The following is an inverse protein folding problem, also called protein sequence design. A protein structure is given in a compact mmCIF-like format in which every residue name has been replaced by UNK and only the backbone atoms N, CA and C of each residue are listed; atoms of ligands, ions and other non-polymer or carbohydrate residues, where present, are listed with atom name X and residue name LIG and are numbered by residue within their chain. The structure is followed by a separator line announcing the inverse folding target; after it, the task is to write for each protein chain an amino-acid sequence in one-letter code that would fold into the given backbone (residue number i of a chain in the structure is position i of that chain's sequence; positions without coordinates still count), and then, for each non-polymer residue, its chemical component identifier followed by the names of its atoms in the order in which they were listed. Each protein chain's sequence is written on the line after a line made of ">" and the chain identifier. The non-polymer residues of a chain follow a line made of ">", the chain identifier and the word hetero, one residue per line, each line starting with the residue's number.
data_IF_399235821356
#
_entry.id   IF_399235821356
#
_cell.length_a   1.000
_cell.length_b   1.000
_cell.length_c   1.000
_cell.angle_alpha   90.00
_cell.angle_beta   90.00
_cell.angle_gamma   90.00
#
_symmetry.space_group_name_H-M   'P 1'
#
loop_
_entity.id
_entity.type
_entity.pdbx_description
1 polymer ?
#
# COMPACT_ATOMS: atom_id res chain seq x y z
N UNK A 1 -10.97 -6.38 1.81
CA UNK A 1 -11.98 -5.55 0.48
C UNK A 1 -11.40 -4.63 -0.65
N UNK A 2 -11.08 -5.57 -1.69
CA UNK A 2 -10.72 -4.76 -2.70
C UNK A 2 -11.18 -3.52 -3.72
N UNK A 3 -12.73 -3.86 -3.76
CA UNK A 3 -13.30 -2.79 -3.61
C UNK A 3 -13.52 -0.97 -2.70
N UNK A 4 -13.00 -1.23 -1.47
CA UNK A 4 -12.71 -0.40 -0.73
C UNK A 4 -11.37 0.02 -0.54
N UNK A 5 -10.76 -1.11 -1.17
CA UNK A 5 -8.90 -0.53 -1.49
C UNK A 5 -9.11 0.49 -3.07
N UNK A 6 -9.74 0.09 -4.19
CA UNK A 6 -9.83 0.82 -4.84
C UNK A 6 -10.40 2.18 -4.90
N UNK A 7 -11.52 2.05 -3.49
CA UNK A 7 -12.19 3.39 -3.74
C UNK A 7 -11.44 4.34 -3.07
N UNK A 8 -10.25 3.85 -1.86
CA UNK A 8 -9.79 5.06 -1.35
C UNK A 8 -8.36 5.13 -2.49
N UNK A 9 -7.58 4.58 -2.96
CA UNK A 9 -6.86 4.69 -3.79
C UNK A 9 -7.08 5.65 -4.93
N UNK A 10 -8.51 5.83 -5.41
CA UNK A 10 -8.93 6.54 -6.26
C UNK A 10 -8.97 8.39 -5.82
N UNK A 11 -9.80 7.88 -4.87
CA UNK A 11 -9.86 9.19 -3.99
C UNK A 11 -8.88 10.09 -3.86
N UNK A 12 -7.72 9.04 -3.21
CA UNK A 12 -6.40 9.54 -3.19
C UNK A 12 -5.54 10.17 -4.24
N UNK A 13 -5.70 9.40 -5.37
CA UNK A 13 -5.45 9.54 -6.96
C UNK A 13 -5.44 10.96 -7.32
N UNK A 14 -7.07 10.95 -7.40
CA UNK A 14 -7.44 12.23 -7.26
C UNK A 14 -7.10 13.27 -6.70
N UNK A 15 -7.64 13.24 -5.17
CA UNK A 15 -6.63 14.36 -4.70
C UNK A 15 -5.66 14.84 -4.38
N UNK A 16 -4.79 14.53 -4.30
CA UNK A 16 -3.36 14.70 -4.52
C UNK A 16 -2.82 14.92 -5.70
N UNK A 17 -3.14 13.81 -7.02
CA UNK A 17 -2.85 14.27 -8.50
C UNK A 17 -3.42 15.64 -8.47
N UNK A 18 -4.80 16.20 -8.44
CA UNK A 18 -4.78 17.76 -8.54
C UNK A 18 -4.35 18.26 -8.01
N UNK A 19 -3.58 18.31 -6.86
CA UNK A 19 -2.95 19.51 -5.81
C UNK A 19 -1.40 19.32 -7.33
N UNK A 20 -1.50 17.86 -7.29
CA UNK A 20 0.41 18.07 -7.46
C UNK A 20 0.11 18.90 -9.10
N UNK A 21 -0.67 18.81 -9.80
CA UNK A 21 -1.29 19.83 -10.93
C UNK A 21 -0.97 21.14 -11.31
N UNK A 22 -1.93 21.49 -10.13
CA UNK A 22 -1.94 22.77 -9.31
C UNK A 22 -0.93 23.19 -8.98
N UNK A 23 -0.22 22.40 -8.33
CA UNK A 23 1.46 22.96 -7.72
C UNK A 23 2.21 23.04 -9.09
N UNK A 24 1.76 22.66 -10.39
CA UNK A 24 2.55 22.64 -11.78
C UNK A 24 3.80 21.24 -11.09
N UNK A 25 3.55 20.79 -10.82
CA UNK A 25 4.77 19.51 -9.98
C UNK A 25 4.27 17.83 -10.93
N UNK A 26 5.30 17.13 -11.99
CA UNK A 26 5.01 16.34 -12.85
C UNK A 26 3.92 16.34 -12.97
N UNK A 27 3.12 17.20 -13.60
CA UNK A 27 2.10 16.94 -14.54
C UNK A 27 1.44 16.43 -15.57
N UNK A 28 2.46 16.12 -16.45
CA UNK A 28 2.57 14.81 -17.45
C UNK A 28 2.12 13.76 -17.00
N UNK A 29 2.95 13.42 -15.98
CA UNK A 29 2.60 11.91 -15.33
C UNK A 29 1.92 11.49 -14.27
N UNK A 30 1.26 12.94 -13.98
CA UNK A 30 0.19 13.43 -12.54
C UNK A 30 -1.23 13.21 -13.77
N UNK A 31 -1.16 13.98 -14.71
CA UNK A 31 -2.76 14.54 -15.70
C UNK A 31 -3.45 12.94 -16.40
N UNK A 32 -2.68 12.32 -16.63
CA UNK A 32 -3.25 10.78 -17.14
C UNK A 32 -3.90 9.79 -15.93
N UNK A 33 -3.20 9.96 -14.16
CA UNK A 33 -3.92 9.45 -13.66
C UNK A 33 -5.25 9.84 -13.40
N UNK A 34 -4.76 10.99 -13.08
CA UNK A 34 -5.97 12.09 -12.82
C UNK A 34 -7.40 11.66 -13.23
N UNK A 35 -6.91 11.57 -14.39
CA UNK A 35 -7.87 11.63 -15.83
C UNK A 35 -8.65 9.99 -15.77
N UNK A 36 -7.84 9.18 -15.80
CA UNK A 36 -7.96 7.36 -15.62
C UNK A 36 -8.86 7.48 -14.15
N UNK A 37 -8.38 8.20 -13.14
CA UNK A 37 -9.39 8.49 -11.50
C UNK A 37 -10.98 9.18 -11.97
N UNK A 38 -11.10 10.08 -12.37
CA UNK A 38 -12.08 10.68 -12.82
C UNK A 38 -12.86 10.11 -13.37
N UNK A 39 -12.60 9.05 -14.67
CA UNK A 39 -13.41 8.33 -15.02
C UNK A 39 -13.85 7.18 -15.26
N UNK A 40 -13.15 6.20 -14.28
CA UNK A 40 -13.33 5.29 -13.76
C UNK A 40 -13.61 4.46 -12.63
N UNK A 41 -14.81 4.66 -12.23
CA UNK A 41 -15.41 4.58 -10.69
C UNK A 41 -15.21 2.87 -10.36
N UNK A 42 -14.97 2.32 -9.52
CA UNK A 42 -14.34 1.04 -8.98
C UNK A 42 -15.64 0.71 -8.85
N UNK A 43 -15.65 -0.49 -9.64
CA UNK A 43 -16.92 -1.90 -9.43
C UNK A 43 -16.85 -3.19 -9.62
N UNK A 44 -15.77 -3.58 -9.40
CA UNK A 44 -16.12 -4.74 -9.05
C UNK A 44 -14.75 -5.38 -10.39
N UNK A 45 -14.18 -4.54 -11.30
CA UNK A 45 -13.84 -4.82 -12.52
C UNK A 45 -12.23 -5.24 -12.34
N UNK A 46 -11.69 -6.33 -12.63
CA UNK A 46 -10.55 -7.07 -12.24
C UNK A 46 -9.37 -5.38 -13.54
N UNK A 47 -9.61 -5.40 -14.47
CA UNK A 47 -9.00 -4.65 -15.33
C UNK A 47 -8.70 -3.13 -14.28
N UNK A 48 -9.93 -2.48 -13.91
CA UNK A 48 -9.78 -1.24 -13.34
C UNK A 48 -9.29 -1.12 -12.12
N UNK A 49 -9.47 -2.24 -11.28
CA UNK A 49 -8.70 -2.43 -10.19
C UNK A 49 -7.05 -2.77 -10.57
N UNK A 50 -6.83 -3.44 -11.46
CA UNK A 50 -5.23 -3.92 -11.65
C UNK A 50 -4.89 -2.66 -11.83
N UNK A 51 -5.27 -1.52 -12.79
CA UNK A 51 -4.79 -0.23 -13.44
C UNK A 51 -4.98 0.47 -11.99
N UNK A 52 -5.36 0.19 -11.23
CA UNK A 52 -5.17 1.28 -9.72
C UNK A 52 -4.45 1.12 -9.14
N UNK A 53 -4.12 -0.25 -8.64
CA UNK A 53 -3.22 -1.18 -7.53
C UNK A 53 -1.88 -0.09 -8.85
N UNK A 54 -2.06 -1.04 -10.37
CA UNK A 54 -0.27 -0.20 -11.00
C UNK A 54 -0.12 1.69 -10.67
N UNK A 55 -1.13 2.06 -10.73
CA UNK A 55 -1.04 3.72 -10.43
C UNK A 55 -0.58 4.29 -8.56
N UNK A 56 -1.08 2.77 -7.62
CA UNK A 56 -0.78 3.00 -6.30
C UNK A 56 0.51 2.94 -6.31
N UNK A 57 1.42 2.27 -7.16
CA UNK A 57 2.70 1.54 -7.07
C UNK A 57 3.66 2.43 -7.05
N UNK A 58 3.26 3.15 -8.78
CA UNK A 58 3.95 4.00 -9.57
C UNK A 58 4.10 5.22 -9.36
N UNK A 59 2.68 6.10 -8.20
CA UNK A 59 3.03 7.58 -8.33
C UNK A 59 4.15 7.79 -6.84
N UNK A 60 4.80 6.78 -6.42
CA UNK A 60 5.30 6.87 -5.29
C UNK A 60 6.65 7.00 -5.70
N UNK A 61 7.16 6.89 -6.71
CA UNK A 61 8.51 7.65 -7.40
C UNK A 61 8.44 8.92 -8.05
N UNK A 62 7.27 9.68 -7.72
CA UNK A 62 6.87 10.82 -8.43
C UNK A 62 7.11 11.92 -6.81
N UNK A 63 6.98 11.30 -5.84
CA UNK A 63 6.81 12.07 -4.68
C UNK A 63 8.18 12.76 -3.95
N UNK A 64 8.52 13.71 -3.90
CA UNK A 64 9.67 13.95 -3.76
C UNK A 64 10.10 13.40 -2.07
N UNK A 65 9.19 13.65 -0.87
CA UNK A 65 9.29 13.72 0.37
C UNK A 65 9.60 12.25 0.75
N UNK A 66 9.31 11.02 0.10
CA UNK A 66 9.11 9.63 0.23
C UNK A 66 11.41 9.41 -0.69
N UNK A 67 11.56 10.20 -1.81
CA UNK A 67 12.59 10.18 -2.23
C UNK A 67 13.55 10.99 -1.59
N UNK A 68 13.19 11.94 -0.83
CA UNK A 68 14.64 12.79 0.08
C UNK A 68 14.51 11.69 1.27
N UNK A 69 13.41 11.10 1.78
CA UNK A 69 14.07 10.13 3.31
C UNK A 69 14.65 8.80 2.82
N UNK A 70 15.84 8.72 1.46
CA UNK A 70 16.51 8.04 1.56
C UNK A 70 15.93 6.96 0.93
N UNK A 71 14.53 6.85 0.08
CA UNK A 71 13.85 5.72 -0.38
C UNK A 71 14.55 5.65 -2.05
N UNK A 72 14.30 4.25 -2.29
CA UNK A 72 15.01 2.94 -3.26
C UNK A 72 16.03 3.65 -3.99
N UNK A 73 16.99 4.31 -3.87
CA UNK A 73 18.49 3.91 -4.31
C UNK A 73 19.07 3.15 -3.84
N UNK A 74 18.58 2.55 -2.51
CA UNK A 74 19.74 1.29 -2.02
C UNK A 74 20.01 0.30 -3.09
N UNK A 75 21.34 -0.05 -3.27
CA UNK A 75 22.15 -0.97 -3.49
C UNK A 75 21.90 -2.54 -3.08
N UNK A 76 20.65 -2.42 -2.30
CA UNK A 76 20.56 -3.63 -1.48
C UNK A 76 19.46 -4.00 -2.16
N UNK A 77 18.20 -2.77 -2.60
CA UNK A 77 16.86 -3.08 -3.86
C UNK A 77 17.40 -3.99 -5.18
N UNK A 78 18.94 -3.79 -5.25
CA UNK A 78 19.18 -3.90 -6.36
C UNK A 78 20.05 -5.81 -6.39
N UNK A 79 20.82 -6.16 -5.10
CA UNK A 79 21.07 -7.03 -4.76
C UNK A 79 19.93 -8.51 -4.34
N UNK A 80 18.88 -7.67 -3.97
CA UNK A 80 17.58 -8.18 -3.31
C UNK A 80 16.84 -9.18 -4.74
N UNK A 81 17.00 -7.83 -5.93
CA UNK A 81 16.90 -8.57 -7.18
C UNK A 81 17.68 -9.29 -7.98
N UNK A 82 18.98 -9.41 -7.51
CA UNK A 82 19.76 -9.76 -8.42
C UNK A 82 19.69 -11.74 -7.13
N UNK A 83 19.39 -11.57 -5.68
CA UNK A 83 19.25 -12.90 -5.47
C UNK A 83 18.19 -13.46 -5.29
N UNK A 84 17.17 -13.15 -5.61
CA UNK A 84 15.91 -13.43 -5.88
C UNK A 84 16.15 -14.15 -7.63
N UNK A 85 16.91 -13.40 -8.38
CA UNK A 85 16.80 -14.03 -9.70
C UNK A 85 17.84 -15.55 -9.64
N UNK A 86 18.52 -15.74 -8.53
CA UNK A 86 19.51 -16.95 -8.57
C UNK A 86 18.65 -17.89 -7.86
N UNK A 87 17.93 -17.76 -7.29
CA UNK A 87 17.39 -19.28 -6.16
C UNK A 87 16.25 -19.58 -7.02
N UNK A 88 16.05 -20.74 -6.88
CA UNK A 88 14.84 -21.62 -6.79
C UNK A 88 13.28 -21.29 -6.67
N UNK A 89 13.75 -20.41 -5.37
CA UNK A 89 12.48 -19.72 -4.58
C UNK A 89 12.08 -18.49 -5.35
N UNK A 90 12.86 -18.14 -6.39
CA UNK A 90 12.12 -16.85 -7.43
C UNK A 90 11.64 -17.72 -8.55
N UNK A 91 11.92 -18.52 -9.25
CA UNK A 91 10.91 -19.18 -9.98
C UNK A 91 9.88 -20.24 -9.41
N UNK A 92 9.59 -20.62 -8.32
CA UNK A 92 8.56 -20.85 -7.82
C UNK A 92 7.53 -19.90 -7.49
N UNK A 93 7.94 -18.67 -6.84
CA UNK A 93 7.13 -17.55 -6.71
C UNK A 93 6.65 -17.06 -7.73
N UNK A 94 7.59 -17.13 -9.08
CA UNK A 94 6.82 -16.42 -10.04
C UNK A 94 6.02 -17.24 -11.14
N UNK A 95 6.17 -18.70 -10.73
CA UNK A 95 5.34 -19.77 -11.35
C UNK A 95 3.85 -19.31 -10.43
N UNK A 96 4.04 -18.68 -8.92
CA UNK A 96 2.88 -18.81 -8.06
C UNK A 96 2.62 -17.20 -8.51
N UNK A 97 2.90 -16.47 -8.98
CA UNK A 97 2.14 -15.49 -9.52
C UNK A 97 1.47 -15.64 -10.36
N UNK A 98 1.83 -16.00 -11.86
CA UNK A 98 0.93 -17.00 -12.86
C UNK A 98 -0.19 -17.62 -12.38
N UNK A 99 0.06 -18.38 -11.01
CA UNK A 99 -0.67 -19.10 -11.01
C UNK A 99 -1.75 -18.57 -10.43
N UNK A 100 -1.70 -17.36 -9.05
CA UNK A 100 -2.51 -16.11 -8.86
C UNK A 100 -3.46 -15.36 -9.48
N UNK A 101 -2.69 -15.52 -11.15
CA UNK A 101 -3.13 -14.50 -12.45
C UNK A 101 -4.73 -15.04 -12.82
N UNK A 102 -5.33 -16.57 -12.19
CA UNK A 102 -5.96 -17.43 -12.73
C UNK A 102 -7.28 -16.68 -10.98
N UNK A 103 -7.19 -16.33 -10.18
CA UNK A 103 -7.57 -15.89 -8.86
C UNK A 103 -8.56 -14.75 -9.10
N UNK A 104 -8.57 -13.80 -9.88
CA UNK A 104 -8.75 -12.13 -9.46
C UNK A 104 -10.23 -12.27 -9.43
N UNK A 105 -10.86 -13.17 -9.66
CA UNK A 105 -12.49 -13.02 -9.56
C UNK A 105 -12.67 -13.52 -8.13
N UNK A 106 -12.31 -14.52 -7.29
CA UNK A 106 -12.15 -15.11 -5.81
C UNK A 106 -12.11 -14.11 -5.19
N UNK A 107 -10.90 -13.29 -5.57
CA UNK A 107 -10.14 -12.36 -4.40
C UNK A 107 -10.86 -10.76 -4.37
N UNK A 108 -11.40 -10.49 -5.58
CA UNK A 108 -11.75 -9.34 -5.64
C UNK A 108 -13.26 -9.01 -4.96
N UNK A 109 -13.92 -10.78 -4.73
CA UNK A 109 -14.95 -10.95 -4.07
C UNK A 109 -14.41 -11.40 -2.34
N UNK A 110 -13.32 -11.65 -2.15
CA UNK A 110 -12.88 -11.90 -0.69
C UNK A 110 -13.11 -10.71 0.01
N UNK A 111 -13.54 -10.89 1.46
CA UNK A 111 -13.92 -10.33 2.37
C UNK A 111 -13.44 -10.99 4.10
N UNK A 112 -12.22 -10.50 4.88
CA UNK A 112 -12.27 -10.94 6.45
C UNK A 112 -12.67 -10.04 7.14
N UNK A 113 -13.58 -8.93 6.74
CA UNK A 113 -14.21 -7.55 7.49
C UNK A 113 -15.07 -7.76 8.58
N UNK A 114 -16.09 -9.06 8.10
CA UNK A 114 -16.75 -9.61 9.41
C UNK A 114 -16.35 -10.51 10.53
N UNK A 115 -14.61 -10.91 10.17
CA UNK A 115 -14.43 -11.96 10.92
C UNK A 115 -13.02 -10.97 11.78
N UNK A 116 -12.85 -9.88 11.78
CA UNK A 116 -12.21 -8.95 12.01
C UNK A 116 -12.22 -8.45 13.96
N UNK A 117 -13.85 -8.92 14.35
CA UNK A 117 -14.08 -8.88 15.68
C UNK A 117 -14.02 -9.70 16.80
N UNK A 118 -13.00 -11.15 15.49
CA UNK A 118 -12.27 -12.15 16.61
C UNK A 118 -11.16 -11.62 17.24
N UNK A 119 -10.85 -10.68 16.70
CA UNK A 119 -9.21 -9.88 17.39
C UNK A 119 -9.26 -9.38 17.93
N UNK A 120 -9.19 -9.85 19.31
CA UNK A 120 -8.91 -9.81 20.84
C UNK A 120 -7.35 -8.98 21.09
N UNK A 121 -6.51 -9.64 20.60
CA UNK A 121 -4.68 -9.55 20.96
C UNK A 121 -4.56 -8.06 20.61
N UNK A 122 -3.60 -7.26 21.37
CA UNK A 122 -2.77 -6.27 21.06
C UNK A 122 -2.67 -6.36 19.27
N UNK A 123 -2.87 -5.30 18.63
CA UNK A 123 -2.67 -5.47 17.17
C UNK A 123 -2.26 -3.60 17.05
N UNK A 124 -0.88 -3.57 16.24
CA UNK A 124 -0.67 -2.10 15.71
C UNK A 124 -0.34 -2.48 14.14
N UNK A 125 -1.41 -1.73 13.62
CA UNK A 125 -1.03 -1.12 12.29
C UNK A 125 -0.34 -0.07 11.56
N UNK A 126 0.55 0.14 11.03
CA UNK A 126 1.81 0.69 10.73
C UNK A 126 1.65 1.22 8.64
N UNK A 127 1.61 2.38 8.81
CA UNK A 127 1.02 2.72 7.41
C UNK A 127 1.95 3.79 6.70
N UNK A 128 2.24 3.91 5.62
CA UNK A 128 2.76 5.11 4.95
C UNK A 128 1.85 6.46 4.45
N UNK A 129 1.98 7.43 4.77
CA UNK A 129 1.50 8.51 4.44
C UNK A 129 1.06 8.29 3.08
N UNK A 130 1.85 8.14 2.07
CA UNK A 130 2.02 8.21 0.62
C UNK A 130 1.75 6.53 0.29
N UNK A 131 1.32 5.89 0.71
CA UNK A 131 1.18 4.27 -0.01
C UNK A 131 -0.50 4.41 0.09
N UNK A 132 -0.36 4.60 -1.55
CA UNK A 132 -1.55 4.56 -2.55
C UNK A 132 -1.69 3.19 -2.79
N UNK A 133 -0.83 2.24 -2.57
CA UNK A 133 -1.44 0.68 -3.09
C UNK A 133 -2.29 0.01 -1.84
N UNK A 134 -1.89 0.51 -0.89
CA UNK A 134 -2.75 -0.03 0.82
C UNK A 134 -3.26 1.00 1.18
N UNK A 135 -4.27 1.91 1.03
CA UNK A 135 -4.24 3.16 1.84
C UNK A 135 -4.36 2.81 3.29
N UNK A 136 -4.09 4.12 4.02
CA UNK A 136 -4.54 4.40 5.57
C UNK A 136 -5.79 4.21 5.90
N UNK A 137 -6.71 4.43 4.98
CA UNK A 137 -8.18 4.08 5.08
C UNK A 137 -8.37 2.60 5.79
N UNK A 138 -7.98 1.71 5.14
CA UNK A 138 -8.25 0.14 5.41
C UNK A 138 -7.68 0.20 6.78
N UNK A 139 -6.45 0.68 6.96
CA UNK A 139 -6.21 0.25 8.43
C UNK A 139 -7.15 1.00 9.19
N UNK A 140 -7.72 1.97 8.95
CA UNK A 140 -8.89 2.92 9.96
C UNK A 140 -9.75 1.77 10.17
N UNK A 141 -10.24 1.17 9.00
CA UNK A 141 -11.90 0.26 8.77
C UNK A 141 -11.24 -1.06 9.77
N UNK A 142 -10.18 -1.17 9.88
CA UNK A 142 -9.34 -2.41 10.64
C UNK A 142 -10.15 -2.39 12.37
N UNK A 143 -8.97 -1.27 12.42
CA UNK A 143 -9.23 -0.77 13.70
C UNK A 143 -10.52 -0.26 14.12
N UNK A 144 -11.39 -0.17 13.65
CA UNK A 144 -13.06 0.22 13.98
C UNK A 144 -13.98 -1.31 14.21
N UNK A 145 -13.10 -2.76 13.23
CA UNK A 145 -13.77 -3.66 13.40
C UNK A 145 -13.03 -4.75 15.01
N UNK A 146 -12.15 -4.50 14.95
CA UNK A 146 -11.32 -5.50 15.73
C UNK A 146 -11.77 -5.45 16.98
N UNK A 147 -11.64 -6.28 17.82
CA UNK A 147 -12.27 -6.17 19.48
C UNK A 147 -11.19 -5.84 20.09
N UNK A 148 -9.80 -6.18 20.06
CA UNK A 148 -8.69 -5.78 21.06
C UNK A 148 -9.34 -4.09 21.61
N UNK A 149 -8.42 -4.23 22.87
CA UNK A 149 -8.83 -3.07 23.54
C UNK A 149 -7.56 -2.47 23.78
N UNK A 150 -6.32 -3.09 23.15
CA UNK A 150 -4.68 -2.77 22.86
C UNK A 150 -4.92 -2.61 21.56
N UNK A 151 -4.93 -1.39 20.74
CA UNK A 151 -4.88 -0.97 19.21
C UNK A 151 -4.35 0.34 18.89
N UNK A 152 -3.44 0.24 18.11
CA UNK A 152 -2.17 1.17 17.57
C UNK A 152 -2.43 1.28 16.20
N UNK A 153 -2.86 2.75 15.45
CA UNK A 153 -2.43 3.11 14.12
C UNK A 153 -1.03 3.99 14.13
N UNK A 154 -0.08 3.91 12.98
CA UNK A 154 0.79 4.74 13.39
C UNK A 154 0.75 5.25 11.80
N UNK A 155 1.51 6.17 11.36
CA UNK A 155 1.33 6.75 10.09
C UNK A 155 2.84 7.38 9.63
N UNK A 156 3.76 6.53 9.52
CA UNK A 156 4.79 7.20 8.60
C UNK A 156 5.06 8.44 7.85
N UNK A 157 5.37 9.43 8.33
CA UNK A 157 5.12 10.74 7.26
C UNK A 157 5.83 10.68 5.82
N UNK A 158 6.73 10.23 6.01
CA UNK A 158 7.86 10.22 4.66
C UNK A 158 7.96 8.91 3.75
N UNK A 159 7.06 7.91 4.36
CA UNK A 159 6.92 6.78 3.84
C UNK A 159 5.59 6.28 2.87
N UNK A 160 6.01 5.33 1.84
CA UNK A 160 5.08 4.89 0.39
C UNK A 160 4.51 3.82 1.17
N UNK A 161 4.73 2.68 0.30
CA UNK A 161 4.01 1.34 0.68
C UNK A 161 5.49 0.22 1.64
N UNK A 162 6.65 0.72 0.96
CA UNK A 162 7.67 0.02 1.60
C UNK A 162 8.04 0.69 2.31
N UNK A 163 7.75 0.59 3.62
CA UNK A 163 7.91 1.39 4.99
C UNK A 163 9.40 1.30 5.15
N UNK A 164 9.86 0.00 5.40
CA UNK A 164 11.58 -0.25 5.37
C UNK A 164 12.31 0.25 4.82
N UNK A 165 11.79 0.74 3.46
CA UNK A 165 13.26 0.99 3.01
C UNK A 165 12.83 2.69 2.81
N UNK A 166 11.59 3.34 3.60
CA UNK A 166 11.75 4.95 3.98
C UNK A 166 11.86 5.04 5.26
N UNK A 167 11.57 4.43 6.00
CA UNK A 167 12.19 4.74 7.82
C UNK A 167 11.96 3.78 8.38
N UNK A 168 12.83 3.01 8.48
CA UNK A 168 13.12 1.83 9.38
C UNK A 168 13.78 2.09 10.39
N UNK A 169 14.46 2.70 11.26
CA UNK A 169 14.15 3.26 12.40
C UNK A 169 13.18 3.09 13.39
N UNK A 170 12.06 4.39 12.52
CA UNK A 170 10.98 4.72 13.22
C UNK A 170 9.83 3.57 13.04
N UNK A 171 9.86 2.67 12.01
CA UNK A 171 9.17 1.80 12.11
C UNK A 171 9.78 0.30 12.99
N UNK A 172 11.20 0.09 13.22
CA UNK A 172 11.47 -0.47 14.15
C UNK A 172 11.20 -0.21 15.95
N UNK A 173 11.44 1.30 15.83
CA UNK A 173 11.01 1.67 17.13
C UNK A 173 9.43 1.28 17.39
N UNK A 174 8.32 1.84 16.70
CA UNK A 174 7.52 1.41 17.17
C UNK A 174 6.93 0.20 17.34
N UNK A 175 7.14 -1.20 16.03
CA UNK A 175 6.54 -2.08 16.42
C UNK A 175 7.61 -2.56 17.74
N UNK A 176 8.97 -2.41 18.12
CA UNK A 176 9.51 -2.66 19.55
C UNK A 176 8.75 -2.18 20.58
N UNK A 177 8.72 -0.69 20.48
CA UNK A 177 8.48 -0.45 21.90
C UNK A 177 6.70 -1.05 22.57
N UNK A 178 5.74 -1.12 21.10
CA UNK A 178 4.32 -2.12 21.00
C UNK A 178 4.52 -3.10 21.66
N UNK A 179 5.73 -4.24 21.27
CA UNK A 179 5.61 -5.42 21.50
C UNK A 179 6.26 -5.40 23.12
N UNK A 180 7.23 -4.41 23.83
CA UNK A 180 7.32 -4.38 24.67
C UNK A 180 6.22 -4.22 26.12
N UNK A 181 5.37 -3.24 25.42
CA UNK A 181 4.47 -2.56 26.39
C UNK A 181 2.93 -3.38 26.47
N UNK A 182 3.27 -4.16 25.74
CA UNK A 182 2.02 -5.61 25.69
C UNK A 182 2.40 -6.98 25.54
N UNK A 183 3.53 -7.12 26.36
CA UNK A 183 3.68 -8.36 26.78
C UNK A 183 2.73 -8.97 27.80
#
# INVERSE_FOLDING_TARGET
>A
NYQLNDELTRAYLQSYGKDQIQKNIHVAEWQPIVDFADNNVPNYNYTISKQYNSYGSTVESYIDDINNGGGFGSPLGLLTLNQKALTPLWFISNSGGTYLLNLPKDLLNASYSDKLGNITKPVINIYGKYDFTVPKGLGEEIMQKISSKKKKIVILQHSGHILMDNEPDLLYNEVTTFVRTHK
#
